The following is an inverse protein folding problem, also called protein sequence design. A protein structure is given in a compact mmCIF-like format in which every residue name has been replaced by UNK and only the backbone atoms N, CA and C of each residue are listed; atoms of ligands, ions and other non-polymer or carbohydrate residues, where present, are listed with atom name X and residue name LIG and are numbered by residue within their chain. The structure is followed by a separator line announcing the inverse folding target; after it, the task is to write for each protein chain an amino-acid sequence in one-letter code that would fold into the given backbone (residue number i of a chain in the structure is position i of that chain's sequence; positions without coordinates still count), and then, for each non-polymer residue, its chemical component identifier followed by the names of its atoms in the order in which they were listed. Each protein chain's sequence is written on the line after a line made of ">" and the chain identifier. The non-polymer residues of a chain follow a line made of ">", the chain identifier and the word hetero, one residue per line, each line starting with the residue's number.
data_IF_205036974010
#
_entry.id   IF_205036974010
#
_cell.length_a   1.000
_cell.length_b   1.000
_cell.length_c   1.000
_cell.angle_alpha   90.00
_cell.angle_beta   90.00
_cell.angle_gamma   90.00
#
_symmetry.space_group_name_H-M   'P 1'
#
loop_
_entity.id
_entity.type
_entity.pdbx_description
1 polymer ?
#
# COMPACT_ATOMS: atom_id res chain seq x y z
N UNK A 1 28.16 -47.46 -6.28
CA UNK A 1 26.91 -46.76 -5.00
C UNK A 1 26.57 -45.61 -5.01
N UNK A 2 25.29 -45.27 -5.70
CA UNK A 2 24.42 -44.89 -4.88
C UNK A 2 24.55 -43.08 -4.52
N UNK A 3 23.79 -41.73 -4.78
CA UNK A 3 22.86 -41.90 -5.42
C UNK A 3 21.97 -40.95 -4.12
N UNK A 4 22.47 -40.13 -4.74
CA UNK A 4 21.46 -38.43 -3.98
C UNK A 4 20.51 -38.39 -4.90
N UNK A 5 19.27 -38.77 -4.15
CA UNK A 5 17.70 -38.56 -4.07
C UNK A 5 18.02 -36.61 -4.21
N UNK A 6 17.30 -36.54 -4.98
CA UNK A 6 16.38 -35.24 -5.20
C UNK A 6 15.27 -35.52 -4.26
N UNK A 7 15.57 -34.75 -2.68
CA UNK A 7 13.30 -34.31 -1.98
C UNK A 7 13.90 -33.01 -2.53
N UNK A 8 12.68 -32.88 -3.80
CA UNK A 8 11.98 -31.77 -3.82
C UNK A 8 11.03 -31.62 -2.99
N UNK A 9 11.52 -30.65 -1.57
CA UNK A 9 10.59 -29.97 -0.93
C UNK A 9 10.09 -29.02 -1.63
N UNK A 10 8.12 -29.30 -2.36
CA UNK A 10 7.98 -28.89 -3.18
C UNK A 10 7.22 -27.51 -2.11
N UNK A 11 7.44 -26.33 -2.12
CA UNK A 11 7.00 -25.43 -1.56
C UNK A 11 5.37 -25.71 -1.10
N UNK A 12 4.51 -25.47 -0.22
CA UNK A 12 3.33 -25.69 -0.41
C UNK A 12 2.65 -24.39 -1.16
N UNK A 13 1.94 -24.74 -2.06
CA UNK A 13 1.14 -23.53 -2.95
C UNK A 13 0.71 -22.35 -2.29
N UNK A 14 0.92 -21.40 -2.45
CA UNK A 14 0.59 -20.07 -2.02
C UNK A 14 -0.99 -20.57 -2.28
N UNK A 15 -1.75 -20.49 -0.95
CA UNK A 15 -2.85 -20.27 -0.87
C UNK A 15 -3.39 -18.97 -1.56
N UNK A 16 -4.48 -18.91 -2.09
CA UNK A 16 -5.33 -18.14 -2.96
C UNK A 16 -5.12 -16.54 -1.63
N UNK A 17 -5.46 -15.31 -2.43
CA UNK A 17 -5.92 -14.68 -1.08
C UNK A 17 -7.42 -14.52 -1.67
N UNK A 18 -7.98 -14.54 -0.55
CA UNK A 18 -9.06 -13.76 -0.01
C UNK A 18 -9.63 -12.27 -0.56
N UNK A 19 -10.37 -12.23 -1.36
CA UNK A 19 -10.90 -10.81 -1.81
C UNK A 19 -12.22 -10.33 -0.71
N UNK A 20 -11.68 -9.50 0.26
CA UNK A 20 -12.65 -9.12 1.39
C UNK A 20 -13.86 -8.18 0.97
N UNK A 21 -14.88 -8.32 1.04
CA UNK A 21 -16.02 -8.06 0.57
C UNK A 21 -16.23 -6.40 0.75
N UNK A 22 -16.19 -5.52 0.24
CA UNK A 22 -16.11 -4.16 -0.23
C UNK A 22 -18.02 -3.84 -0.08
N UNK A 23 -17.80 -2.81 0.57
CA UNK A 23 -19.39 -2.25 1.14
C UNK A 23 -19.48 -0.85 1.48
N UNK A 24 -19.55 0.35 0.28
CA UNK A 24 -19.56 1.39 1.36
C UNK A 24 -20.38 1.93 2.13
N UNK A 25 -21.54 1.61 2.73
CA UNK A 25 -22.21 2.07 3.38
C UNK A 25 -21.40 1.28 5.00
N UNK A 26 -20.42 0.88 5.11
CA UNK A 26 -19.78 0.37 6.13
C UNK A 26 -18.48 1.05 6.52
N UNK A 27 -18.52 2.62 5.49
CA UNK A 27 -17.33 3.79 6.13
C UNK A 27 -17.95 4.83 6.50
N UNK A 28 -17.36 5.77 7.35
CA UNK A 28 -17.72 6.60 8.19
C UNK A 28 -16.57 7.61 7.68
N UNK A 29 -16.26 8.19 9.37
CA UNK A 29 -14.94 8.95 8.95
C UNK A 29 -13.52 7.98 8.88
N UNK A 30 -13.13 8.73 7.15
CA UNK A 30 -12.05 7.82 6.35
C UNK A 30 -10.73 7.74 7.71
N UNK A 31 -10.58 8.71 8.34
CA UNK A 31 -8.91 9.51 9.49
C UNK A 31 -9.62 8.80 10.70
N UNK A 32 -10.38 8.53 11.28
CA UNK A 32 -10.16 8.36 13.07
C UNK A 32 -8.97 7.90 13.41
N UNK A 33 -7.75 7.21 12.79
CA UNK A 33 -6.62 6.87 13.19
C UNK A 33 -6.78 4.99 14.41
N UNK A 34 -8.23 4.69 14.12
CA UNK A 34 -7.85 3.27 14.87
C UNK A 34 -7.19 2.18 14.85
N UNK A 35 -6.44 2.66 13.44
CA UNK A 35 -5.79 1.31 13.26
C UNK A 35 -4.29 1.17 13.71
N UNK A 36 -4.13 0.55 14.95
CA UNK A 36 -2.91 0.76 15.17
C UNK A 36 -1.73 0.41 14.62
N UNK A 37 -1.83 -0.07 13.38
CA UNK A 37 -0.44 -0.63 12.81
C UNK A 37 -0.39 0.32 11.77
N UNK A 38 -1.31 1.35 11.42
CA UNK A 38 -0.95 2.84 10.10
C UNK A 38 -2.44 3.69 10.75
N UNK A 39 -2.33 4.17 11.86
CA UNK A 39 -2.86 5.14 12.24
C UNK A 39 -3.41 6.07 10.85
N UNK A 40 -4.17 6.35 10.39
CA UNK A 40 -4.57 7.49 9.02
C UNK A 40 -5.36 8.39 10.31
N UNK A 41 -4.64 9.25 10.87
CA UNK A 41 -4.55 10.90 11.30
C UNK A 41 -3.88 12.05 10.90
N UNK A 42 -5.01 12.59 10.12
CA UNK A 42 -4.25 14.00 9.58
C UNK A 42 -2.58 14.49 10.25
N UNK A 43 -1.71 14.83 9.89
CA UNK A 43 -0.66 15.71 9.95
C UNK A 43 0.36 14.49 10.32
N UNK A 44 -0.13 13.27 10.65
CA UNK A 44 0.96 12.45 10.78
C UNK A 44 2.13 12.09 10.02
N UNK A 45 2.96 12.05 10.49
CA UNK A 45 4.13 11.82 9.51
C UNK A 45 5.16 10.81 10.15
N UNK A 46 5.63 9.93 9.06
CA UNK A 46 6.78 8.42 9.46
C UNK A 46 7.89 9.08 8.56
N UNK A 47 9.28 8.89 9.00
CA UNK A 47 10.33 8.60 8.17
C UNK A 47 10.52 7.38 8.44
N UNK A 48 11.34 6.42 7.45
CA UNK A 48 11.90 5.35 7.32
C UNK A 48 12.96 5.06 6.44
N UNK A 49 14.31 5.16 7.37
CA UNK A 49 15.57 5.48 6.61
C UNK A 49 16.17 3.68 6.36
N UNK A 50 17.09 3.46 5.18
CA UNK A 50 17.45 2.12 4.88
C UNK A 50 18.46 2.54 4.16
N UNK A 51 18.61 1.67 3.18
CA UNK A 51 19.61 1.58 2.05
C UNK A 51 18.79 0.79 0.70
N UNK A 52 18.34 1.11 -0.22
CA UNK A 52 18.44 0.07 -1.55
C UNK A 52 19.46 -0.44 -2.72
N UNK A 53 18.48 -1.00 -3.89
CA UNK A 53 19.56 -1.03 -4.72
C UNK A 53 19.06 -0.10 -6.00
N UNK A 54 20.19 0.88 -6.45
CA UNK A 54 19.89 1.39 -7.84
C UNK A 54 20.47 1.38 -8.98
N UNK A 55 20.48 -0.21 -10.02
CA UNK A 55 21.57 -0.64 -10.70
C UNK A 55 22.10 -1.87 -9.87
N UNK A 56 23.48 -1.88 -9.86
CA UNK A 56 24.37 -2.49 -9.16
C UNK A 56 24.59 -2.08 -7.50
N UNK A 57 24.50 -0.93 -7.44
CA UNK A 57 25.41 0.09 -6.27
C UNK A 57 23.86 0.23 -5.12
N UNK A 58 24.29 0.11 -3.77
CA UNK A 58 23.48 -0.01 -2.48
C UNK A 58 23.76 0.89 -2.29
N UNK A 59 22.73 2.23 -1.87
CA UNK A 59 22.41 3.77 -1.43
C UNK A 59 21.60 3.97 -0.69
N UNK A 60 21.89 4.84 0.34
CA UNK A 60 21.17 5.37 1.01
C UNK A 60 19.58 5.27 0.60
N UNK A 61 18.47 5.24 1.07
CA UNK A 61 17.26 4.87 0.55
C UNK A 61 16.00 5.99 1.78
N UNK A 62 15.39 6.39 2.02
CA UNK A 62 14.38 7.23 2.77
C UNK A 62 12.89 7.36 2.35
N UNK A 63 12.02 7.00 2.88
CA UNK A 63 10.56 7.28 2.86
C UNK A 63 10.17 7.91 3.63
N UNK A 64 9.25 9.37 3.43
CA UNK A 64 8.40 10.28 4.30
C UNK A 64 7.33 9.48 3.99
N UNK A 65 6.31 9.41 4.88
CA UNK A 65 4.94 8.96 4.47
C UNK A 65 4.16 9.86 5.24
N UNK A 66 3.59 11.04 4.74
CA UNK A 66 2.31 11.70 5.92
C UNK A 66 0.87 11.29 5.07
N UNK A 67 0.31 11.59 5.97
CA UNK A 67 -1.14 11.44 6.35
C UNK A 67 -1.69 12.69 5.93
N UNK A 68 -2.19 13.53 4.78
CA UNK A 68 -2.11 14.74 5.03
C UNK A 68 -3.93 14.95 4.88
N UNK A 69 -4.83 16.01 5.06
CA UNK A 69 -5.66 16.37 5.16
C UNK A 69 -6.61 16.40 4.13
N UNK A 70 -6.03 16.45 3.10
CA UNK A 70 -7.46 16.49 1.53
C UNK A 70 -7.60 14.84 1.60
N UNK A 71 -8.70 15.51 1.13
CA UNK A 71 -10.01 14.11 1.16
C UNK A 71 -10.79 13.95 -0.32
N UNK A 72 -10.80 13.28 -0.45
CA UNK A 72 -11.45 12.63 -2.07
C UNK A 72 -12.83 11.42 -2.03
N UNK A 73 -13.71 12.10 -2.73
CA UNK A 73 -14.81 10.37 -2.51
C UNK A 73 -14.27 9.54 -3.77
N UNK A 74 -14.40 7.99 -3.40
CA UNK A 74 -13.76 7.27 -4.75
C UNK A 74 -14.69 6.08 -4.03
N UNK A 75 -15.76 5.81 -5.23
CA UNK A 75 -16.48 4.91 -5.18
C UNK A 75 -17.33 4.26 -4.00
N UNK A 76 -18.06 6.10 -3.57
CA UNK A 76 -18.99 6.31 -2.43
C UNK A 76 -18.44 6.19 -1.05
N UNK A 77 -17.31 6.11 -1.23
CA UNK A 77 -16.21 6.48 0.44
C UNK A 77 -15.51 7.28 0.39
N UNK A 78 -15.50 8.18 1.41
CA UNK A 78 -14.53 9.59 1.83
C UNK A 78 -13.07 8.69 1.69
N UNK A 79 -12.18 8.76 0.98
CA UNK A 79 -10.94 8.87 1.63
C UNK A 79 -9.65 9.92 1.90
N UNK A 80 -8.87 9.73 2.30
CA UNK A 80 -7.57 10.56 2.75
C UNK A 80 -6.64 10.28 1.67
N UNK A 81 -5.75 11.57 1.12
CA UNK A 81 -4.34 11.03 0.43
C UNK A 81 -3.53 10.90 1.88
N UNK A 82 -2.57 9.58 0.86
CA UNK A 82 -1.58 9.62 1.86
C UNK A 82 -0.05 9.48 0.67
N UNK A 83 0.95 10.42 1.42
CA UNK A 83 1.92 11.03 0.21
C UNK A 83 2.88 10.36 0.75
N UNK A 84 3.72 9.55 0.11
CA UNK A 84 4.93 9.14 0.21
C UNK A 84 5.93 10.13 -0.71
N UNK A 85 7.26 10.27 -0.41
CA UNK A 85 8.51 10.98 -0.65
C UNK A 85 9.42 10.29 -0.39
N UNK A 86 9.97 9.67 -1.71
CA UNK A 86 11.00 8.65 -1.62
C UNK A 86 11.90 9.24 -2.13
N UNK A 87 13.47 9.51 -1.64
CA UNK A 87 14.94 10.11 -1.50
C UNK A 87 15.93 8.62 -1.79
N UNK A 88 16.32 7.92 -2.62
CA UNK A 88 17.70 7.64 -3.06
C UNK A 88 18.96 8.38 -3.49
N UNK A 89 19.62 8.03 -2.65
CA UNK A 89 21.30 8.81 -2.69
C UNK A 89 20.91 10.56 -3.09
N UNK A 90 20.09 11.13 -1.86
CA UNK A 90 19.40 12.17 -1.88
C UNK A 90 19.06 13.15 -3.23
N UNK A 91 18.57 12.00 -3.59
CA UNK A 91 17.48 12.45 -5.09
C UNK A 91 16.43 11.90 -5.15
N UNK A 92 15.00 12.85 -5.40
CA UNK A 92 13.74 11.86 -5.37
C UNK A 92 13.52 11.15 -6.85
N UNK A 93 13.73 10.04 -5.78
CA UNK A 93 13.27 8.82 -6.88
C UNK A 93 11.70 8.15 -6.64
N UNK A 94 10.91 8.33 -6.08
CA UNK A 94 9.36 8.23 -6.04
C UNK A 94 8.79 9.31 -5.30
N UNK A 95 7.94 9.38 -5.77
CA UNK A 95 5.95 10.38 -5.22
C UNK A 95 5.26 9.70 -5.40
N UNK A 96 4.29 9.18 -4.88
CA UNK A 96 3.08 8.33 -4.50
C UNK A 96 1.86 9.01 -3.59
N UNK A 97 0.53 8.85 -4.23
CA UNK A 97 -0.76 9.16 -3.14
C UNK A 97 -1.35 8.04 -3.35
N UNK A 98 -1.21 7.96 -2.07
CA UNK A 98 -2.38 6.60 -2.21
C UNK A 98 -3.97 7.35 -1.39
N UNK A 99 -4.69 6.89 -1.96
CA UNK A 99 -6.26 6.65 -1.12
C UNK A 99 -6.63 6.25 -0.13
N UNK A 100 -7.07 6.13 1.09
CA UNK A 100 -7.21 4.91 2.29
C UNK A 100 -8.54 5.55 2.72
N UNK A 101 -9.01 4.80 3.62
CA UNK A 101 -9.59 4.80 4.11
C UNK A 101 -10.32 3.62 5.53
N UNK A 102 -10.80 4.26 6.25
CA UNK A 102 -10.38 3.11 7.51
C UNK A 102 -12.33 3.18 7.52
N UNK A 103 -12.83 1.88 7.64
CA UNK A 103 -13.79 1.07 7.47
C UNK A 103 -14.18 1.44 9.24
N UNK A 104 -15.44 1.18 9.67
CA UNK A 104 -16.45 1.28 10.84
C UNK A 104 -15.96 0.12 11.75
N UNK A 105 -15.03 -1.05 11.63
CA UNK A 105 -14.38 -1.88 12.27
C UNK A 105 -12.93 -1.08 12.20
N UNK A 106 -12.01 -0.17 11.69
CA UNK A 106 -11.17 -0.28 12.18
C UNK A 106 -9.96 -0.84 11.13
N UNK A 107 -10.57 -1.36 9.85
CA UNK A 107 -9.31 -1.95 8.73
C UNK A 107 -9.74 -0.94 8.01
N UNK A 108 -8.20 -0.85 7.32
CA UNK A 108 -7.55 0.17 6.21
C UNK A 108 -7.84 -0.55 5.21
N UNK A 109 -8.46 0.36 3.86
CA UNK A 109 -8.53 0.21 2.22
C UNK A 109 -8.09 0.93 1.62
N UNK A 110 -7.29 0.59 0.47
CA UNK A 110 -6.81 1.14 0.00
C UNK A 110 -7.51 1.24 -1.37
N UNK A 111 -8.39 2.69 -1.95
CA UNK A 111 -9.13 2.54 -2.96
C UNK A 111 -8.68 3.49 -4.16
N UNK A 112 -7.43 3.77 -4.25
CA UNK A 112 -6.81 4.16 -5.56
C UNK A 112 -5.03 5.03 -5.01
N UNK A 113 -4.65 4.51 -6.06
CA UNK A 113 -2.81 4.97 -6.27
C UNK A 113 -2.56 6.32 -7.38
N UNK A 114 -1.68 6.82 -7.34
CA UNK A 114 -1.36 7.78 -8.10
C UNK A 114 0.42 7.62 -7.75
N UNK A 115 1.77 6.70 -8.44
CA UNK A 115 2.99 6.93 -8.65
C UNK A 115 3.77 7.84 -9.37
N UNK A 116 4.64 8.18 -9.03
CA UNK A 116 5.67 8.91 -10.27
C UNK A 116 7.25 8.36 -9.85
N UNK A 117 7.62 8.39 -10.96
CA UNK A 117 9.07 7.84 -10.74
C UNK A 117 9.84 8.86 -11.54
N UNK A 118 10.97 9.04 -10.79
CA UNK A 118 12.05 9.77 -11.03
C UNK A 118 13.28 9.59 -11.36
N UNK A 119 14.52 9.93 -12.30
CA UNK A 119 15.80 9.46 -12.21
C UNK A 119 16.67 10.29 -12.18
N UNK A 120 17.30 10.78 -11.53
CA UNK A 120 18.80 11.95 -11.55
C UNK A 120 17.57 12.95 -10.73
N UNK A 121 16.76 12.68 -9.96
CA UNK A 121 16.06 13.99 -9.40
C UNK A 121 14.75 14.70 -10.28
N UNK A 122 14.40 14.21 -12.06
CA UNK A 122 13.28 14.80 -12.85
C UNK A 122 12.51 12.91 -13.04
N UNK A 123 11.05 13.94 -12.93
CA UNK A 123 10.01 13.17 -13.64
C UNK A 123 10.52 12.39 -15.19
N UNK A 124 10.12 10.65 -14.87
CA UNK A 124 10.41 10.16 -16.20
C UNK A 124 8.78 9.69 -16.47
N UNK A 125 8.43 8.92 -15.55
CA UNK A 125 6.77 8.54 -15.88
C UNK A 125 6.02 8.45 -14.43
N UNK A 126 4.58 8.02 -15.22
CA UNK A 126 3.89 7.37 -13.96
C UNK A 126 3.99 6.34 -14.24
N UNK A 127 4.12 5.37 -13.00
CA UNK A 127 4.06 3.72 -12.64
C UNK A 127 3.04 3.43 -13.02
N UNK A 128 1.53 3.84 -11.94
CA UNK A 128 -0.04 4.00 -12.16
C UNK A 128 -0.82 4.99 -11.86
N UNK A 129 -2.13 5.04 -11.93
CA UNK A 129 -2.87 5.64 -11.89
C UNK A 129 -4.15 4.99 -12.09
N UNK A 130 -4.85 4.99 -10.71
CA UNK A 130 -6.28 4.37 -10.84
C UNK A 130 -7.09 4.70 -9.61
N UNK A 131 -8.53 4.48 -9.65
CA UNK A 131 -9.29 4.73 -8.86
C UNK A 131 -10.62 3.45 -8.59
N UNK A 132 -10.28 3.16 -7.75
CA UNK A 132 -11.90 1.99 -7.44
C UNK A 132 -13.04 2.39 -8.18
N UNK A 133 -13.87 1.67 -8.99
CA UNK A 133 -15.35 1.61 -9.50
C UNK A 133 -14.75 1.92 -10.73
N UNK A 134 -13.40 2.63 -11.68
CA UNK A 134 -13.30 3.09 -12.62
C UNK A 134 -12.36 1.83 -13.54
N UNK A 135 -13.05 1.64 -14.50
CA UNK A 135 -12.76 0.43 -15.48
C UNK A 135 -12.40 -0.44 -14.83
N UNK A 136 -13.45 -1.01 -14.25
CA UNK A 136 -13.65 -2.26 -13.69
C UNK A 136 -12.53 -2.33 -11.82
N UNK A 137 -11.34 -1.67 -11.75
CA UNK A 137 -10.73 -1.42 -10.76
C UNK A 137 -11.43 -1.16 -8.96
N UNK A 138 -10.90 -2.64 -8.20
CA UNK A 138 -11.50 -2.92 -7.17
C UNK A 138 -10.59 -2.17 -5.87
N UNK A 139 -11.33 -1.91 -5.18
CA UNK A 139 -10.87 -1.32 -3.57
C UNK A 139 -10.21 -2.65 -2.93
N UNK A 140 -9.52 -2.73 -1.82
CA UNK A 140 -8.71 -3.76 -1.10
C UNK A 140 -8.70 -3.65 0.04
N UNK A 141 -8.39 -4.91 1.21
CA UNK A 141 -7.96 -4.00 2.53
C UNK A 141 -6.16 -4.64 2.14
N UNK A 142 -6.25 -3.58 3.22
CA UNK A 142 -4.92 -2.81 3.22
C UNK A 142 -4.19 -3.48 4.43
N UNK A 143 -5.11 -3.08 5.25
CA UNK A 143 -4.08 -3.38 6.84
C UNK A 143 -5.99 -3.82 7.89
N UNK A 144 -5.69 -5.26 8.26
CA UNK A 144 -6.94 -5.53 8.97
C UNK A 144 -6.62 -4.33 10.27
N UNK A 145 -7.50 -4.17 11.14
CA UNK A 145 -7.66 -3.82 12.51
C UNK A 145 -6.88 -4.84 13.76
N UNK A 146 -7.16 -6.10 13.46
CA UNK A 146 -6.74 -7.24 14.48
C UNK A 146 -6.57 -8.06 13.29
N UNK A 147 -4.99 -8.44 12.84
CA UNK A 147 -4.38 -9.11 12.40
C UNK A 147 -4.08 -10.77 12.88
N UNK A 148 -4.53 -12.00 12.78
CA UNK A 148 -4.55 -13.40 13.31
C UNK A 148 -3.59 -13.79 12.61
N UNK A 149 -2.48 -14.47 13.70
CA UNK A 149 -1.30 -15.50 12.83
C UNK A 149 -2.17 -16.79 12.50
N UNK A 150 -1.76 -17.02 11.33
CA UNK A 150 -2.72 -17.85 10.14
C UNK A 150 -4.05 -17.89 9.66
N UNK A 151 -4.30 -16.07 9.54
CA UNK A 151 -5.19 -16.21 8.65
C UNK A 151 -4.99 -16.06 7.13
N UNK A 152 -5.83 -16.56 6.45
CA UNK A 152 -5.98 -16.66 5.08
C UNK A 152 -5.19 -15.85 4.16
N UNK A 153 -4.18 -15.25 4.13
CA UNK A 153 -4.08 -14.27 2.85
C UNK A 153 -5.04 -13.36 2.20
N UNK A 154 -4.92 -11.80 2.06
CA UNK A 154 -6.22 -11.06 1.75
C UNK A 154 -5.48 -10.43 0.17
N UNK A 155 -6.40 -9.86 -0.29
CA UNK A 155 -6.34 -8.59 -1.71
C UNK A 155 -6.39 -7.60 -0.99
N UNK A 156 -4.86 -7.23 -1.06
CA UNK A 156 -4.87 -5.03 -0.83
C UNK A 156 -5.39 -4.31 -1.98
N UNK A 157 -5.47 -5.04 -3.29
CA UNK A 157 -6.13 -3.83 -4.43
C UNK A 157 -6.46 -4.33 -5.43
N UNK A 158 -7.26 -4.24 -6.38
CA UNK A 158 -6.91 -4.56 -8.21
C UNK A 158 -7.19 -2.97 -8.93
N UNK A 159 -5.66 -3.01 -9.05
CA UNK A 159 -5.68 -1.45 -9.97
C UNK A 159 -6.38 -1.66 -10.98
#
# INVERSE_FOLDING_TARGET
>A
MAGCGGGGSEAPAAAKATEAKFDPANFGDPATGANHYLPLKPGTQSVREGATSVGSRRVPHQVTTTVTDVYREINGVRTVAVLDHEIDAGQVSQESLDYLAEDEDGNLWYLGGYTEEFQGGRYVSALDAWLAGVKGAKAGLLVQAEPRAGSPPYAVAQP
#
